data_IF_060127459850
#
_entry.id   IF_060127459850
#
_cell.length_a   1.000
_cell.length_b   1.000
_cell.length_c   1.000
_cell.angle_alpha   90.00
_cell.angle_beta   90.00
_cell.angle_gamma   90.00
#
_symmetry.space_group_name_H-M   'P 1'
#
loop_
_entity.id
_entity.type
_entity.pdbx_description
1 polymer ?
#
# COMPACT_ATOMS: atom_id res chain seq x y z
N UNK A 1 -41.72 -2.96 31.83
CA UNK A 1 -40.24 -3.05 31.40
C UNK A 1 -39.72 -1.83 30.93
N UNK A 2 -38.88 -0.95 31.39
CA UNK A 2 -38.10 0.03 31.15
C UNK A 2 -37.37 0.12 29.92
N UNK A 3 -37.49 1.25 29.21
CA UNK A 3 -37.07 1.41 27.62
C UNK A 3 -35.67 1.63 27.84
N UNK A 4 -34.75 0.96 26.85
CA UNK A 4 -33.01 1.51 26.59
C UNK A 4 -33.31 3.01 25.78
N UNK A 5 -33.27 4.18 26.23
CA UNK A 5 -32.91 5.49 25.76
C UNK A 5 -31.46 4.84 24.87
N UNK A 6 -31.41 5.27 23.06
CA UNK A 6 -30.25 6.03 22.87
C UNK A 6 -29.90 7.28 22.67
N UNK A 7 -29.11 7.77 23.89
CA UNK A 7 -29.18 9.65 24.03
C UNK A 7 -28.84 10.17 23.05
N UNK A 8 -29.95 10.92 22.21
CA UNK A 8 -30.16 11.79 21.08
C UNK A 8 -30.39 12.73 21.73
N UNK A 9 -29.49 13.71 22.65
CA UNK A 9 -29.70 15.30 23.22
C UNK A 9 -28.52 15.59 23.22
N UNK A 10 -28.00 17.16 23.16
CA UNK A 10 -26.59 17.46 23.20
C UNK A 10 -25.73 17.84 22.03
N UNK A 11 -25.88 19.12 21.65
CA UNK A 11 -25.20 19.87 20.81
C UNK A 11 -23.81 19.51 20.75
N UNK A 12 -23.25 18.03 20.02
CA UNK A 12 -21.72 17.83 20.05
C UNK A 12 -21.33 18.61 18.88
N UNK A 13 -20.53 19.58 19.63
CA UNK A 13 -19.52 20.19 18.66
C UNK A 13 -18.84 19.34 17.87
N UNK A 14 -18.80 19.68 16.53
CA UNK A 14 -18.48 18.71 15.36
C UNK A 14 -16.81 18.22 15.19
N UNK A 15 -16.80 17.30 16.24
CA UNK A 15 -15.71 16.68 16.27
C UNK A 15 -15.04 16.30 15.04
N UNK A 16 -14.19 17.49 14.38
CA UNK A 16 -13.15 16.61 14.12
C UNK A 16 -13.08 15.78 14.47
N UNK A 17 -12.92 14.66 13.69
CA UNK A 17 -12.09 13.50 14.21
C UNK A 17 -10.78 14.03 13.81
N UNK A 18 -9.43 14.09 14.92
CA UNK A 18 -8.76 14.60 15.28
C UNK A 18 -7.85 13.40 14.99
N UNK A 19 -6.80 13.47 13.44
CA UNK A 19 -6.61 12.59 13.40
C UNK A 19 -5.30 12.45 14.03
N UNK A 20 -4.10 11.29 14.00
CA UNK A 20 -2.93 11.45 14.46
C UNK A 20 -2.06 12.55 14.01
N UNK A 21 -1.35 13.25 14.39
CA UNK A 21 -0.75 13.67 13.29
C UNK A 21 0.33 13.58 12.52
N UNK A 22 0.74 12.20 13.02
CA UNK A 22 2.12 10.95 12.62
C UNK A 22 1.37 9.63 12.37
N UNK A 23 1.35 9.32 11.33
CA UNK A 23 1.71 8.03 11.48
C UNK A 23 2.33 6.67 10.61
N UNK A 24 3.01 5.94 11.26
CA UNK A 24 3.76 5.19 10.15
C UNK A 24 3.62 3.12 10.49
N UNK A 25 3.02 2.96 9.62
CA UNK A 25 2.72 1.37 10.03
C UNK A 25 3.38 0.69 10.07
N UNK A 26 4.65 0.56 9.63
CA UNK A 26 6.21 0.35 9.54
C UNK A 26 6.04 0.21 11.38
N UNK A 27 6.35 0.97 12.44
CA UNK A 27 6.03 0.69 13.91
C UNK A 27 5.30 0.39 13.95
N UNK A 28 4.13 -0.05 13.52
CA UNK A 28 3.18 -1.15 13.62
C UNK A 28 2.95 -2.16 13.07
N UNK A 29 4.08 -3.02 12.39
CA UNK A 29 3.87 -3.95 12.10
C UNK A 29 3.13 -4.65 10.80
N UNK A 30 2.72 -3.37 10.19
CA UNK A 30 1.57 -3.66 9.20
C UNK A 30 2.38 -3.21 7.70
N UNK A 31 3.81 -3.21 7.87
CA UNK A 31 4.50 -3.48 6.58
C UNK A 31 5.64 -4.38 6.57
N UNK A 32 5.65 -5.17 5.48
CA UNK A 32 7.05 -6.33 5.07
C UNK A 32 8.17 -5.40 4.99
N UNK A 33 9.49 -6.04 5.02
CA UNK A 33 10.75 -5.32 4.18
C UNK A 33 10.25 -4.70 2.75
N UNK A 34 11.74 -3.88 2.78
CA UNK A 34 11.63 -3.44 1.18
C UNK A 34 11.78 -4.61 0.48
N UNK A 35 11.34 -4.91 -0.54
CA UNK A 35 11.43 -5.56 -1.49
C UNK A 35 12.62 -4.89 -2.92
N UNK A 36 13.07 -5.48 -3.53
CA UNK A 36 13.75 -4.86 -5.01
C UNK A 36 12.84 -5.43 -6.47
N UNK A 37 12.38 -4.72 -7.36
CA UNK A 37 11.65 -5.26 -8.49
C UNK A 37 12.57 -5.93 -9.65
N UNK A 38 13.57 -5.04 -9.37
CA UNK A 38 14.89 -6.03 -10.02
C UNK A 38 14.38 -5.77 -11.43
N UNK A 39 14.16 -6.55 -12.70
CA UNK A 39 14.10 -6.55 -13.89
C UNK A 39 12.34 -6.64 -14.09
N UNK A 40 11.77 -6.85 -13.08
CA UNK A 40 10.23 -6.96 -13.07
C UNK A 40 9.38 -5.07 -13.08
N UNK A 41 9.45 -5.02 -14.43
CA UNK A 41 8.89 -3.90 -14.89
C UNK A 41 7.16 -3.55 -14.30
N UNK A 42 7.05 -3.52 -13.00
CA UNK A 42 5.76 -3.60 -13.02
C UNK A 42 5.50 -3.29 -11.20
N UNK A 43 6.34 -1.84 -11.38
CA UNK A 43 6.02 -1.30 -9.59
C UNK A 43 4.92 -1.56 -9.15
N UNK A 44 4.16 -1.23 -10.03
CA UNK A 44 2.28 -1.34 -8.93
C UNK A 44 1.78 -3.02 -8.87
N UNK A 45 2.40 -3.73 -9.16
CA UNK A 45 2.35 -5.52 -8.10
C UNK A 45 2.89 -5.16 -6.97
N UNK A 46 3.98 -4.03 -6.67
CA UNK A 46 4.81 -4.45 -5.61
C UNK A 46 3.81 -3.09 -4.39
N UNK A 47 3.05 -2.25 -5.07
CA UNK A 47 1.94 -1.33 -4.50
C UNK A 47 0.90 -2.57 -4.03
N UNK A 48 0.21 -3.29 -4.77
CA UNK A 48 -0.74 -3.93 -4.78
C UNK A 48 -0.58 -4.82 -3.45
N UNK A 49 0.22 -5.77 -3.58
CA UNK A 49 0.58 -6.66 -2.41
C UNK A 49 1.18 -6.32 -1.18
N UNK A 50 1.97 -4.66 -1.11
CA UNK A 50 1.90 -4.38 -0.01
C UNK A 50 0.69 -3.89 0.60
N UNK A 51 -0.20 -3.03 0.23
CA UNK A 51 -1.47 -2.83 1.00
C UNK A 51 -2.38 -4.11 1.20
N UNK A 52 -2.42 -5.35 0.24
CA UNK A 52 -2.84 -6.68 1.05
C UNK A 52 -1.97 -7.10 2.50
N UNK A 53 -0.87 -7.18 1.95
CA UNK A 53 0.28 -7.79 3.71
C UNK A 53 -0.29 -6.71 4.31
N UNK A 54 -0.88 -5.11 4.15
CA UNK A 54 -0.76 -4.77 5.25
C UNK A 54 -2.37 -4.82 6.04
N UNK A 55 -3.25 -4.87 4.73
CA UNK A 55 -4.73 -5.61 5.24
C UNK A 55 -4.81 -6.83 5.89
N UNK A 56 -4.15 -7.75 5.81
CA UNK A 56 -3.81 -9.03 6.24
C UNK A 56 -3.29 -9.00 7.83
N UNK A 57 -2.69 -8.19 7.85
CA UNK A 57 -2.04 -7.94 9.35
C UNK A 57 -3.08 -7.81 9.81
N UNK A 58 -3.56 -6.32 9.68
CA UNK A 58 -4.96 -5.39 10.58
C UNK A 58 -5.98 -6.15 11.03
N UNK A 59 -6.43 -7.45 9.87
CA UNK A 59 -7.75 -7.94 9.67
C UNK A 59 -7.62 -9.43 10.76
N UNK A 60 -5.98 -9.85 10.13
CA UNK A 60 -6.26 -11.33 10.70
C UNK A 60 -4.20 -11.71 11.89
N UNK A 61 -3.87 -10.44 11.95
CA UNK A 61 -2.38 -10.34 12.62
C UNK A 61 -1.68 -10.81 12.02
N UNK A 62 -1.58 -11.28 10.97
CA UNK A 62 -0.04 -11.80 10.60
C UNK A 62 0.23 -11.08 9.41
N UNK A 63 1.90 -10.81 8.99
CA UNK A 63 2.19 -9.89 8.58
C UNK A 63 2.88 -11.62 7.27
N UNK A 64 2.52 -11.75 5.93
CA UNK A 64 2.60 -12.49 5.29
C UNK A 64 3.16 -11.59 3.82
N UNK A 65 4.33 -11.83 3.51
CA UNK A 65 4.89 -11.23 2.31
C UNK A 65 4.37 -11.94 1.32
N UNK A 66 3.74 -11.15 -0.10
CA UNK A 66 3.03 -11.78 -0.82
C UNK A 66 3.94 -11.81 -2.20
N UNK A 67 3.25 -12.65 -3.01
CA UNK A 67 4.00 -13.01 -4.44
C UNK A 67 3.68 -12.01 -5.27
N UNK A 68 4.67 -10.96 -5.84
CA UNK A 68 4.50 -10.43 -7.06
C UNK A 68 4.79 -11.17 -8.57
N UNK A 69 5.37 -12.42 -7.67
CA UNK A 69 5.75 -12.79 -9.30
C UNK A 69 4.29 -13.64 -9.93
N UNK A 70 3.95 -14.27 -9.25
CA UNK A 70 2.45 -14.89 -9.15
C UNK A 70 1.30 -13.96 -10.08
N UNK A 71 0.96 -12.69 -9.65
CA UNK A 71 0.47 -11.81 -9.97
C UNK A 71 0.76 -11.01 -11.44
N UNK A 72 2.42 -10.98 -11.68
CA UNK A 72 3.19 -11.04 -12.69
C UNK A 72 2.70 -11.97 -14.24
N UNK A 73 2.71 -13.14 -13.89
CA UNK A 73 2.41 -14.29 -14.64
C UNK A 73 1.05 -14.93 -14.74
N UNK A 74 0.26 -14.06 -13.51
CA UNK A 74 -1.30 -14.79 -13.83
C UNK A 74 -2.30 -13.79 -14.18
N UNK A 75 -2.27 -12.47 -13.90
CA UNK A 75 -2.75 -11.17 -14.78
C UNK A 75 -2.22 -11.05 -15.82
N UNK A 76 -3.57 -10.54 -16.87
CA UNK A 76 -2.91 -10.26 -18.38
C UNK A 76 -1.29 -9.34 -17.96
N UNK A 77 -1.11 -9.78 -19.11
CA UNK A 77 0.25 -8.94 -19.36
C UNK A 77 0.30 -7.29 -19.66
N UNK A 78 -1.17 -6.99 -19.79
CA UNK A 78 -1.22 -5.25 -19.85
C UNK A 78 -2.20 -5.48 -18.70
N UNK A 79 -2.46 -5.62 -17.57
CA UNK A 79 -2.72 -5.49 -16.76
C UNK A 79 -3.07 -4.42 -15.80
N UNK A 80 -3.74 -4.05 -15.01
CA UNK A 80 -3.72 -3.11 -14.19
C UNK A 80 -3.63 -3.13 -12.38
N UNK A 81 -3.70 -2.22 -11.38
CA UNK A 81 -3.49 -2.53 -9.88
C UNK A 81 -5.05 -2.82 -10.18
N UNK A 82 -6.22 -2.86 -10.74
CA UNK A 82 -7.19 -2.79 -10.50
C UNK A 82 -7.81 -4.39 -10.87
N UNK A 83 -6.74 -5.21 -12.06
CA UNK A 83 -6.93 -6.62 -12.49
C UNK A 83 -6.20 -7.52 -11.50
N UNK A 84 -5.22 -6.48 -10.89
CA UNK A 84 -4.52 -7.89 -9.53
C UNK A 84 -5.60 -8.09 -8.35
N UNK A 85 -6.26 -7.16 -7.92
CA UNK A 85 -7.41 -6.84 -7.14
C UNK A 85 -8.51 -7.49 -7.30
N UNK A 86 -9.18 -7.33 -8.60
CA UNK A 86 -10.06 -8.67 -9.34
C UNK A 86 -9.41 -10.51 -9.06
N UNK A 87 -8.30 -10.48 -9.68
CA UNK A 87 -7.61 -11.83 -9.56
C UNK A 87 -7.46 -11.74 -7.94
N UNK A 88 -7.06 -11.39 -7.33
CA UNK A 88 -6.96 -11.88 -5.79
C UNK A 88 -7.87 -12.07 -4.90
N UNK A 89 -9.09 -11.29 -5.51
CA UNK A 89 -10.91 -11.76 -5.12
C UNK A 89 -11.57 -12.72 -5.93
N UNK A 90 -11.15 -13.58 -7.05
CA UNK A 90 -11.67 -14.52 -7.26
C UNK A 90 -10.86 -15.74 -6.94
N UNK A 91 -9.01 -15.68 -7.23
CA UNK A 91 -8.42 -16.47 -6.80
C UNK A 91 -7.64 -16.58 -5.35
N UNK A 92 -7.25 -15.19 -4.71
CA UNK A 92 -6.18 -15.40 -3.80
C UNK A 92 -5.06 -14.88 -4.38
N UNK A 93 -3.80 -15.04 -3.55
CA UNK A 93 -2.41 -15.08 -4.04
C UNK A 93 -1.62 -15.05 -2.65
N UNK A 94 -0.80 -16.34 -3.10
CA UNK A 94 0.57 -17.11 -2.71
C UNK A 94 1.46 -16.30 -1.92
N UNK A 95 1.92 -16.90 -0.39
CA UNK A 95 2.98 -16.37 -0.06
C UNK A 95 4.11 -16.15 -1.32
N UNK A 96 4.96 -14.84 -1.15
CA UNK A 96 6.34 -15.05 -1.80
C UNK A 96 7.11 -15.95 -1.95
N UNK A 97 7.20 -17.21 -0.36
CA UNK A 97 8.36 -18.11 -0.59
C UNK A 97 7.81 -19.07 -1.09
N UNK A 98 6.35 -19.20 -1.21
CA UNK A 98 6.04 -20.55 -2.42
C UNK A 98 5.94 -20.41 -3.75
N UNK A 99 5.87 -18.94 -4.02
CA UNK A 99 5.78 -19.21 -5.50
C UNK A 99 6.79 -19.10 -6.28
N UNK A 100 7.21 -19.84 -7.46
CA UNK A 100 8.42 -19.59 -8.40
C UNK A 100 8.64 -18.49 -8.76
N UNK A 101 9.86 -17.91 -9.01
CA UNK A 101 10.52 -16.78 -9.33
C UNK A 101 11.27 -17.06 -11.31
N UNK A 102 10.35 -17.87 -12.25
CA UNK A 102 10.53 -18.04 -12.94
C UNK A 102 10.68 -17.21 -14.19
N UNK A 103 11.55 -17.12 -14.68
CA UNK A 103 11.26 -15.72 -16.15
C UNK A 103 10.48 -16.84 -17.25
N UNK A 104 9.42 -17.63 -17.18
CA UNK A 104 9.15 -18.31 -18.36
C UNK A 104 7.64 -18.38 -18.75
N UNK A 105 7.44 -17.07 -18.20
CA UNK A 105 6.03 -16.10 -19.07
C UNK A 105 4.56 -17.18 -18.77
N UNK A 106 5.01 -18.19 -17.62
CA UNK A 106 3.65 -19.05 -17.06
C UNK A 106 3.31 -19.00 -15.81
N UNK A 107 1.82 -19.25 -15.82
CA UNK A 107 1.29 -18.85 -14.80
C UNK A 107 1.44 -20.09 -13.48
N UNK A 108 2.10 -20.53 -12.80
CA UNK A 108 2.55 -21.74 -11.67
C UNK A 108 1.68 -21.86 -10.65
N UNK A 109 0.25 -21.07 -10.51
CA UNK A 109 -0.71 -21.59 -9.74
C UNK A 109 -1.21 -22.64 -9.33
N UNK A 110 -1.61 -23.35 -10.07
CA UNK A 110 -2.19 -24.75 -9.88
C UNK A 110 -2.23 -25.72 -8.46
N UNK A 111 -1.01 -25.54 -8.32
CA UNK A 111 -0.48 -26.07 -7.52
C UNK A 111 -0.14 -25.67 -5.90
N UNK A 112 -0.69 -24.27 -5.92
CA UNK A 112 0.14 -23.23 -4.79
C UNK A 112 -0.90 -22.89 -3.87
N UNK A 113 -1.37 -22.63 -2.40
CA UNK A 113 -2.11 -22.37 -2.00
C UNK A 113 -2.21 -20.79 -1.64
N UNK A 114 -3.00 -20.20 -1.70
CA UNK A 114 -3.55 -18.66 -1.39
C UNK A 114 -2.62 -18.37 0.18
N UNK A 115 -1.86 -17.54 0.38
CA UNK A 115 -1.88 -16.70 2.09
C UNK A 115 -2.88 -16.02 2.06
N UNK A 116 -3.31 -15.09 1.26
CA UNK A 116 -3.78 -13.89 1.67
C UNK A 116 -5.51 -14.24 0.35
N UNK A 117 -6.67 -13.60 0.96
CA UNK A 117 -7.35 -13.40 -0.32
C UNK A 117 -8.32 -12.45 0.37
N UNK A 118 -9.00 -11.56 -0.48
CA UNK A 118 -9.83 -10.50 -0.51
C UNK A 118 -11.54 -10.87 -0.98
N UNK A 119 -12.25 -9.70 -0.37
CA UNK A 119 -13.36 -9.88 -1.17
C UNK A 119 -13.85 -8.28 -1.43
N UNK A 120 -12.97 -7.47 -1.68
CA UNK A 120 -13.23 -6.12 -2.35
C UNK A 120 -11.99 -5.55 -2.50
N UNK A 121 -11.67 -4.58 -3.44
CA UNK A 121 -10.92 -3.37 -2.99
C UNK A 121 -12.08 -1.70 -2.99
N UNK A 122 -11.48 -1.00 -2.66
CA UNK A 122 -12.08 0.60 -2.73
C UNK A 122 -11.33 1.24 -3.33
N UNK A 123 -11.21 2.06 -4.22
CA UNK A 123 -10.83 3.38 -5.08
C UNK A 123 -11.18 4.39 -4.39
N UNK A 124 -10.21 5.02 -3.56
CA UNK A 124 -9.83 6.57 -3.10
C UNK A 124 -9.41 7.76 -4.01
N UNK A 125 -10.78 8.61 -3.72
CA UNK A 125 -10.60 9.90 -4.45
C UNK A 125 -8.79 10.49 -4.00
N UNK A 126 -8.68 10.90 -5.13
CA UNK A 126 -7.42 11.83 -5.14
C UNK A 126 -7.07 13.34 -4.09
N UNK A 127 -8.02 13.12 -3.13
CA UNK A 127 -8.07 14.63 -2.07
C UNK A 127 -7.02 13.88 -0.74
N UNK A 128 -5.89 14.93 -0.82
CA UNK A 128 -4.78 14.41 0.69
C UNK A 128 -5.41 14.41 1.42
N UNK A 129 -6.54 14.89 2.51
CA UNK A 129 -7.16 14.82 3.32
C UNK A 129 -8.19 13.67 3.32
N UNK A 130 -8.98 13.07 2.25
CA UNK A 130 -9.21 11.44 2.37
C UNK A 130 -8.43 10.89 2.61
N UNK A 131 -7.16 10.90 2.06
CA UNK A 131 -5.91 9.90 1.57
C UNK A 131 -5.63 9.86 3.34
N UNK A 132 -5.68 11.13 3.86
CA UNK A 132 -4.98 11.23 5.32
C UNK A 132 -5.72 10.23 6.01
N UNK A 133 -6.88 10.37 5.82
CA UNK A 133 -7.87 9.70 6.69
C UNK A 133 -7.98 8.53 6.59
N UNK A 134 -7.91 7.92 4.87
CA UNK A 134 -7.42 6.57 4.87
C UNK A 134 -6.37 5.64 5.50
N UNK A 135 -5.07 6.27 4.95
CA UNK A 135 -4.02 6.12 5.95
C UNK A 135 -3.90 6.27 7.00
N UNK A 136 -4.68 6.48 8.19
CA UNK A 136 -4.98 6.73 9.47
C UNK A 136 -5.74 5.83 10.00
N UNK A 137 -6.70 5.34 9.25
CA UNK A 137 -7.97 4.33 9.84
C UNK A 137 -7.93 2.79 9.46
N UNK A 138 -7.33 3.41 8.49
CA UNK A 138 -7.56 2.04 6.90
C UNK A 138 -6.53 0.84 6.84
N UNK A 139 -5.08 1.68 6.98
CA UNK A 139 -3.76 1.03 7.14
C UNK A 139 -3.37 1.58 5.76
N UNK A 140 -1.81 0.85 5.28
CA UNK A 140 -1.09 1.17 4.28
C UNK A 140 -1.97 1.37 2.63
N UNK A 141 -1.67 2.09 1.87
CA UNK A 141 -2.65 2.35 0.74
C UNK A 141 -1.36 2.04 -0.46
N UNK A 142 -2.41 1.41 -1.06
CA UNK A 142 -1.46 1.52 -2.90
C UNK A 142 -1.40 2.61 -3.35
N UNK A 143 -0.86 3.30 -3.90
CA UNK A 143 -0.73 4.86 -4.76
C UNK A 143 0.47 4.58 -5.96
N UNK A 144 -0.63 5.61 -6.91
CA UNK A 144 0.73 6.06 -8.60
C UNK A 144 1.08 7.37 -7.38
N UNK A 145 2.53 7.26 -8.09
CA UNK A 145 3.79 8.54 -7.55
C UNK A 145 3.89 8.63 -9.04
N UNK A 146 4.60 10.10 -9.00
CA UNK A 146 5.99 10.61 -10.38
C UNK A 146 6.98 9.96 -9.46
N UNK A 147 7.81 8.88 -10.15
CA UNK A 147 8.89 8.47 -9.74
C UNK A 147 10.53 9.23 -10.68
N UNK A 148 10.05 10.21 -11.48
CA UNK A 148 11.45 10.66 -12.65
C UNK A 148 12.41 11.59 -11.27
N UNK A 149 12.01 12.33 -10.50
CA UNK A 149 13.02 12.58 -9.90
C UNK A 149 13.72 11.67 -8.55
N UNK A 150 13.31 10.53 -8.66
CA UNK A 150 13.47 9.50 -7.31
C UNK A 150 14.80 8.70 -7.63
N UNK A 151 15.76 9.12 -8.90
CA UNK A 151 16.49 8.36 -9.19
C UNK A 151 18.05 8.95 -8.28
N UNK A 152 17.82 9.93 -7.48
CA UNK A 152 18.93 10.83 -6.99
C UNK A 152 18.35 11.23 -5.32
N UNK A 153 17.26 10.68 -4.98
CA UNK A 153 16.89 11.10 -3.93
C UNK A 153 17.29 9.87 -2.91
N UNK A 154 17.86 10.55 -1.53
CA UNK A 154 18.93 9.90 -1.14
C UNK A 154 18.51 10.57 0.68
N UNK A 155 17.02 11.15 0.92
CA UNK A 155 17.05 11.30 1.95
C UNK A 155 16.37 12.89 2.20
N UNK A 156 15.23 12.90 3.25
CA UNK A 156 14.64 14.46 3.71
C UNK A 156 13.28 14.17 2.91
N UNK A 157 12.86 15.09 3.33
CA UNK A 157 11.55 15.62 2.54
C UNK A 157 11.53 16.46 1.27
N UNK A 158 11.42 15.38 0.26
CA UNK A 158 11.09 15.54 -0.97
C UNK A 158 10.12 16.69 -1.42
N UNK A 159 10.34 18.01 -1.97
CA UNK A 159 9.50 19.05 -2.39
C UNK A 159 9.09 18.86 -4.10
N UNK A 160 8.12 17.98 -4.30
CA UNK A 160 7.64 17.94 -5.60
C UNK A 160 7.28 19.41 -6.17
N UNK A 161 8.30 20.06 -7.14
CA UNK A 161 7.65 21.65 -7.83
C UNK A 161 6.34 21.81 -8.52
N UNK A 162 5.77 20.85 -9.12
CA UNK A 162 4.95 20.39 -10.09
C UNK A 162 4.38 19.10 -10.37
N UNK A 163 2.39 19.60 -10.43
CA UNK A 163 1.80 18.11 -10.93
C UNK A 163 2.62 17.73 -12.00
N UNK A 164 2.56 16.45 -12.21
CA UNK A 164 3.35 15.95 -13.29
C UNK A 164 2.60 14.28 -13.30
N UNK A 165 2.08 14.02 -14.39
CA UNK A 165 1.85 12.69 -14.61
C UNK A 165 2.20 11.33 -14.04
N UNK A 166 1.89 10.35 -13.21
CA UNK A 166 1.82 9.22 -12.55
C UNK A 166 2.89 8.57 -13.58
N UNK A 167 3.75 7.65 -12.83
CA UNK A 167 4.71 6.62 -13.72
C UNK A 167 4.95 5.58 -13.20
N UNK A 168 4.43 5.21 -11.58
CA UNK A 168 5.55 4.24 -10.78
C UNK A 168 4.00 4.09 -9.91
N UNK A 169 4.62 2.75 -9.51
CA UNK A 169 3.29 2.40 -8.29
C UNK A 169 3.82 1.98 -7.34
N UNK A 170 3.85 2.65 -5.73
CA UNK A 170 4.30 2.48 -4.41
C UNK A 170 3.17 2.74 -3.58
N UNK A 171 3.72 2.23 -2.02
CA UNK A 171 2.78 1.99 -0.98
C UNK A 171 2.98 2.73 -0.70
N UNK A 172 2.16 3.92 0.12
CA UNK A 172 1.43 4.93 1.07
C UNK A 172 1.50 3.93 2.79
N UNK A 173 2.56 4.13 3.71
CA UNK A 173 2.62 3.42 4.87
C UNK A 173 2.75 4.46 5.81
N UNK A 174 2.23 6.04 5.82
CA UNK A 174 2.58 6.71 6.97
C UNK A 174 2.26 8.60 6.56
N UNK A 175 2.22 8.87 7.40
CA UNK A 175 2.62 10.70 7.32
C UNK A 175 3.37 11.09 8.00
N UNK A 176 3.76 12.49 8.43
CA UNK A 176 3.94 12.97 9.54
C UNK A 176 4.09 14.65 8.94
N UNK A 177 4.64 15.31 9.99
CA UNK A 177 4.72 17.03 9.85
C UNK A 177 6.13 17.14 10.43
N UNK A 178 6.99 17.99 9.53
CA UNK A 178 8.17 18.64 10.24
C UNK A 178 8.68 19.82 9.78
N UNK A 179 8.97 20.77 10.78
CA UNK A 179 9.28 22.06 10.69
C UNK A 179 7.92 22.74 10.31
N UNK A 180 6.89 22.63 9.89
CA UNK A 180 5.41 23.01 9.39
C UNK A 180 5.55 22.18 7.88
N UNK A 181 6.51 21.57 7.60
CA UNK A 181 5.87 20.55 6.14
C UNK A 181 5.36 19.22 6.05
N UNK A 182 4.21 18.80 6.08
CA UNK A 182 3.55 18.04 5.49
C UNK A 182 4.40 16.65 4.84
N UNK A 183 4.43 15.77 5.33
CA UNK A 183 4.59 14.79 4.41
C UNK A 183 4.24 13.46 4.49
N UNK A 184 4.37 12.60 3.29
CA UNK A 184 4.52 11.43 3.17
C UNK A 184 5.22 10.37 3.34
N UNK A 185 4.87 9.53 3.90
CA UNK A 185 5.59 8.35 4.00
C UNK A 185 5.69 7.31 2.93
N UNK A 186 6.35 6.96 2.00
CA UNK A 186 6.27 5.97 1.07
C UNK A 186 7.09 4.73 0.56
N UNK A 187 6.80 3.75 0.85
CA UNK A 187 8.09 2.52 0.55
C UNK A 187 7.70 2.18 -0.86
N UNK A 188 8.79 2.13 -1.24
CA UNK A 188 9.07 1.78 -2.89
C UNK A 188 9.70 0.40 -3.14
N UNK A 189 9.88 0.21 -4.18
CA UNK A 189 10.17 -1.14 -4.47
C UNK A 189 11.70 -1.72 -5.44
N UNK A 190 12.92 -0.30 -5.03
CA UNK A 190 14.24 -0.41 -5.34
C UNK A 190 15.08 -1.03 -4.55
N UNK A 191 14.88 -1.49 -3.43
CA UNK A 191 15.51 -1.89 -2.44
C UNK A 191 15.89 -1.46 -1.17
N UNK A 192 16.45 -1.83 -0.24
CA UNK A 192 16.57 -1.00 1.16
C UNK A 192 18.03 0.42 1.22
N UNK A 193 18.72 -0.14 -0.18
CA UNK A 193 19.97 0.57 -0.67
C UNK A 193 19.60 2.13 -1.24
N UNK A 194 18.31 1.76 -1.64
CA UNK A 194 17.40 3.68 -2.38
C UNK A 194 17.12 4.26 -1.44
N UNK A 195 16.94 5.84 -0.99
CA UNK A 195 16.39 6.79 -0.42
C UNK A 195 16.98 6.44 1.32
N UNK A 196 15.72 6.13 1.80
CA UNK A 196 16.17 6.45 3.43
C UNK A 196 15.44 4.70 4.04
N UNK A 197 16.44 3.46 3.34
CA UNK A 197 15.97 2.55 3.89
C UNK A 197 15.38 1.82 2.64
N UNK A 198 15.22 1.77 1.49
CA UNK A 198 14.06 2.27 0.84
C UNK A 198 12.86 2.77 0.89
N UNK A 199 13.08 3.79 1.99
CA UNK A 199 11.89 4.69 2.00
C UNK A 199 11.40 5.93 1.43
N UNK A 200 10.60 6.51 0.40
CA UNK A 200 10.65 8.15 0.43
C UNK A 200 9.63 9.11 1.25
N UNK A 201 10.19 10.11 1.62
CA UNK A 201 9.37 11.02 2.20
C UNK A 201 9.31 12.46 1.42
N UNK A 202 8.19 12.68 1.27
CA UNK A 202 7.83 14.14 0.22
C UNK A 202 6.15 14.37 0.07
#
# INVERSE_FOLDING_TARGET
MKPLLICVLGLLSVSTFDLPDFVDWRDQGAVTPVKNQGLLDSPWLFSVTGALEGQNFLKNGQLIALSEQELADCVSVNGTTEDAYKYVIGHGVAADADYPHLDDGSCHRESIASAVTETAYVEVDYDEEVLRRVVATVGPVAVEVNARAWTTYAGGIFKCQRPVPTNHGALLVGYGSEDGADYWLVKNSWGEEWGEGGVYSG
#
